data_IF_154224554398
#
_entry.id   IF_154224554398
#
_cell.length_a   1.000
_cell.length_b   1.000
_cell.length_c   1.000
_cell.angle_alpha   90.00
_cell.angle_beta   90.00
_cell.angle_gamma   90.00
#
_symmetry.space_group_name_H-M   'P 1'
#
loop_
_entity.id
_entity.type
_entity.pdbx_description
1 polymer ?
#
# COMPACT_ATOMS: atom_id res chain seq x y z
N UNK A 1 26.63 -20.96 34.63
CA UNK A 1 27.17 -19.54 33.59
C UNK A 1 25.67 -19.11 33.84
N UNK A 2 25.65 -17.76 34.60
CA UNK A 2 24.47 -17.01 34.42
C UNK A 2 23.85 -16.77 33.03
N UNK A 3 22.86 -16.94 32.92
CA UNK A 3 21.90 -16.88 31.90
C UNK A 3 21.24 -15.07 31.84
N UNK A 4 21.89 -14.37 30.57
CA UNK A 4 20.64 -12.73 30.60
C UNK A 4 20.08 -12.94 29.48
N UNK A 5 18.88 -12.41 29.63
CA UNK A 5 18.10 -12.41 28.74
C UNK A 5 18.12 -10.94 27.96
N UNK A 6 18.66 -11.48 26.69
CA UNK A 6 18.24 -10.31 25.25
C UNK A 6 16.80 -9.44 25.22
N UNK A 7 16.80 -8.26 25.36
CA UNK A 7 15.31 -7.72 25.08
C UNK A 7 14.77 -8.20 23.26
N UNK A 8 14.39 -8.16 22.82
CA UNK A 8 13.63 -8.43 21.65
C UNK A 8 12.14 -8.19 21.52
N UNK A 9 11.96 -7.42 20.05
CA UNK A 9 10.67 -7.21 19.69
C UNK A 9 9.97 -7.72 18.98
N UNK A 10 8.42 -8.47 19.27
CA UNK A 10 7.87 -8.90 17.89
C UNK A 10 7.64 -8.11 16.86
N UNK A 11 7.78 -9.21 15.17
CA UNK A 11 7.57 -8.57 14.07
C UNK A 11 6.20 -9.16 13.87
N UNK A 12 5.81 -7.89 13.23
CA UNK A 12 3.94 -8.08 13.03
C UNK A 12 4.56 -8.40 11.49
N UNK A 13 3.25 -9.52 11.08
CA UNK A 13 3.33 -10.01 9.35
C UNK A 13 1.97 -9.95 9.04
N UNK A 14 1.65 -9.09 8.38
CA UNK A 14 -0.04 -8.71 7.89
C UNK A 14 -0.46 -10.11 7.08
N UNK A 15 -1.56 -10.68 7.06
CA UNK A 15 -1.79 -11.63 6.92
C UNK A 15 -1.67 -13.05 7.10
N UNK A 16 -0.67 -12.85 8.34
CA UNK A 16 -0.80 -14.71 8.80
C UNK A 16 -2.17 -14.64 10.22
N UNK A 17 -2.55 -13.65 10.55
CA UNK A 17 -3.45 -14.06 11.83
C UNK A 17 -4.96 -13.26 11.19
N UNK A 18 -4.69 -11.89 10.52
CA UNK A 18 -5.49 -11.33 10.43
C UNK A 18 -4.85 -10.16 8.74
N UNK A 19 -5.92 -10.01 7.80
CA UNK A 19 -5.73 -8.94 7.07
C UNK A 19 -5.82 -7.74 7.45
N UNK A 20 -4.77 -6.59 7.39
CA UNK A 20 -5.37 -5.23 7.56
C UNK A 20 -5.20 -4.81 6.56
N UNK A 21 -6.02 -3.98 5.97
CA UNK A 21 -6.36 -3.07 4.76
C UNK A 21 -4.72 -1.62 4.99
N UNK A 22 -3.96 -2.01 3.81
CA UNK A 22 -2.71 -1.15 3.95
C UNK A 22 -3.27 0.61 3.83
N UNK A 23 -4.15 0.60 2.77
CA UNK A 23 -4.66 2.19 2.59
C UNK A 23 -5.95 2.23 3.68
N UNK A 24 -5.52 3.51 4.50
CA UNK A 24 -6.29 4.24 5.33
C UNK A 24 -6.95 5.26 5.16
N UNK A 25 -6.43 6.08 4.23
CA UNK A 25 -6.94 7.25 3.51
C UNK A 25 -6.55 7.92 2.29
N UNK A 26 -7.92 8.26 1.07
CA UNK A 26 -7.70 8.91 -0.17
C UNK A 26 -8.23 10.05 0.22
N UNK A 27 -7.47 10.86 -0.39
CA UNK A 27 -8.11 12.26 -0.15
C UNK A 27 -7.85 12.37 -1.70
N UNK A 28 -9.04 12.84 -2.20
CA UNK A 28 -8.92 13.52 -3.11
C UNK A 28 -9.47 15.30 -3.45
N UNK A 29 -8.40 15.97 -4.66
CA UNK A 29 -8.29 17.41 -4.82
C UNK A 29 -8.67 17.40 -6.08
N UNK A 30 -9.98 18.47 -6.43
CA UNK A 30 -10.61 18.73 -7.58
C UNK A 30 -10.18 20.49 -7.80
N UNK A 31 -10.74 20.83 -8.81
CA UNK A 31 -10.67 21.84 -8.83
C UNK A 31 -12.48 22.33 -10.13
N UNK A 32 -12.90 23.65 -9.70
CA UNK A 32 -14.37 23.29 -10.04
C UNK A 32 -14.36 24.13 -11.60
N UNK A 33 -13.19 25.25 -11.68
CA UNK A 33 -13.22 25.92 -12.93
C UNK A 33 -12.41 24.88 -13.97
N UNK A 34 -11.13 24.74 -13.70
CA UNK A 34 -10.50 23.98 -14.71
C UNK A 34 -10.69 22.37 -15.43
N UNK A 35 -10.64 22.73 -16.49
CA UNK A 35 -10.88 21.67 -17.30
C UNK A 35 -10.21 20.41 -17.37
N UNK A 36 -9.18 20.52 -16.79
CA UNK A 36 -8.58 18.87 -16.50
C UNK A 36 -8.95 18.61 -15.04
N UNK A 37 -10.01 19.00 -14.55
CA UNK A 37 -10.57 18.38 -13.56
C UNK A 37 -12.03 17.98 -13.91
N UNK A 38 -12.51 17.95 -15.24
CA UNK A 38 -13.76 17.71 -15.66
C UNK A 38 -14.25 16.34 -15.01
N UNK A 39 -13.12 15.27 -15.42
CA UNK A 39 -13.17 13.94 -14.98
C UNK A 39 -13.54 13.75 -13.66
N UNK A 40 -12.30 14.33 -13.12
CA UNK A 40 -12.99 14.21 -11.59
C UNK A 40 -13.92 14.55 -10.67
N UNK A 41 -14.46 15.78 -11.18
CA UNK A 41 -15.82 16.34 -11.04
C UNK A 41 -16.73 15.43 -11.53
N UNK A 42 -16.64 14.73 -12.29
CA UNK A 42 -18.18 14.04 -12.77
C UNK A 42 -18.01 12.37 -11.93
N UNK A 43 -16.43 12.01 -11.78
CA UNK A 43 -15.90 10.67 -10.64
C UNK A 43 -16.68 11.35 -9.56
N UNK A 44 -16.25 12.01 -8.58
CA UNK A 44 -16.92 12.34 -7.06
C UNK A 44 -18.44 12.25 -7.10
N UNK A 45 -19.03 12.94 -8.14
CA UNK A 45 -20.59 12.71 -8.31
C UNK A 45 -21.59 11.40 -8.66
N UNK A 46 -20.88 10.78 -9.75
CA UNK A 46 -20.97 9.70 -9.90
C UNK A 46 -20.36 8.61 -9.43
N UNK A 47 -19.35 7.91 -9.21
CA UNK A 47 -18.93 6.57 -8.56
C UNK A 47 -18.58 6.74 -7.37
N UNK A 48 -17.64 8.09 -7.23
CA UNK A 48 -16.85 8.03 -5.62
C UNK A 48 -18.06 7.41 -4.74
N UNK A 49 -19.21 7.82 -4.83
CA UNK A 49 -20.54 7.29 -3.62
C UNK A 49 -21.44 5.76 -3.26
N UNK A 50 -20.42 5.01 -4.71
CA UNK A 50 -20.57 3.66 -4.63
C UNK A 50 -19.13 3.18 -3.91
N UNK A 51 -18.15 3.62 -4.55
CA UNK A 51 -17.22 3.20 -4.13
C UNK A 51 -16.48 3.27 -2.76
N UNK A 52 -17.11 4.48 -1.95
CA UNK A 52 -17.50 4.28 -0.58
C UNK A 52 -17.59 3.28 -0.01
N UNK A 53 -19.48 3.37 -0.54
CA UNK A 53 -19.84 2.50 -0.07
C UNK A 53 -19.21 0.61 0.16
N UNK A 54 -18.55 0.18 -1.02
CA UNK A 54 -18.26 -0.91 -1.27
C UNK A 54 -17.02 -1.09 -0.13
N UNK A 55 -16.41 0.17 0.39
CA UNK A 55 -14.82 0.41 0.91
C UNK A 55 -14.59 1.14 2.35
N UNK A 56 -15.77 0.61 3.52
CA UNK A 56 -15.80 1.11 4.96
C UNK A 56 -14.90 1.65 5.81
N UNK A 57 -13.83 0.62 5.27
CA UNK A 57 -12.20 0.56 5.74
C UNK A 57 -11.47 2.12 5.50
N UNK A 58 -11.83 2.26 4.74
CA UNK A 58 -10.85 3.40 4.06
C UNK A 58 -11.64 4.89 4.09
N UNK A 59 -10.89 6.37 4.86
CA UNK A 59 -11.52 7.36 5.09
C UNK A 59 -10.96 8.16 3.63
N UNK A 60 -12.58 8.70 3.30
CA UNK A 60 -12.33 9.31 2.11
C UNK A 60 -12.87 11.29 2.35
N UNK A 61 -12.03 11.62 1.68
CA UNK A 61 -11.66 13.13 2.21
C UNK A 61 -12.05 13.87 0.62
N UNK A 62 -12.97 14.59 0.78
CA UNK A 62 -12.72 14.99 -0.66
C UNK A 62 -12.25 16.94 -0.85
N UNK A 63 -11.36 17.43 -1.32
CA UNK A 63 -11.15 19.03 -0.93
C UNK A 63 -10.85 19.51 -1.96
N UNK A 64 -11.52 21.07 -2.42
CA UNK A 64 -11.65 21.66 -3.58
C UNK A 64 -9.46 22.12 -3.18
N UNK A 65 -8.97 22.59 -4.72
CA UNK A 65 -7.87 22.35 -4.78
C UNK A 65 -7.76 23.43 -5.77
N UNK A 66 -8.46 25.10 -5.80
CA UNK A 66 -8.17 25.86 -7.01
C UNK A 66 -7.30 26.21 -7.98
N UNK A 67 -6.95 26.03 -8.95
CA UNK A 67 -6.27 26.65 -9.84
C UNK A 67 -5.04 25.71 -10.19
N UNK A 68 -4.83 24.07 -9.92
CA UNK A 68 -3.77 23.20 -9.41
C UNK A 68 -4.88 21.76 -10.49
N UNK A 69 -3.93 20.85 -11.13
CA UNK A 69 -4.65 19.74 -11.26
C UNK A 69 -5.29 18.78 -10.31
N UNK A 70 -5.82 18.01 -10.54
CA UNK A 70 -6.54 17.09 -9.55
C UNK A 70 -5.72 16.12 -9.65
N UNK A 71 -5.52 15.46 -8.35
CA UNK A 71 -4.36 14.37 -7.49
C UNK A 71 -5.46 13.75 -6.39
N UNK A 72 -5.01 12.41 -6.61
CA UNK A 72 -5.44 11.63 -5.53
C UNK A 72 -4.05 11.08 -4.98
N UNK A 73 -4.50 11.48 -3.68
CA UNK A 73 -3.44 11.26 -2.48
C UNK A 73 -4.15 9.85 -1.38
N UNK A 74 -3.14 8.72 -1.97
CA UNK A 74 -3.55 7.76 -0.51
C UNK A 74 -2.52 7.87 0.53
N UNK A 75 -3.17 7.66 1.80
CA UNK A 75 -2.43 7.40 2.96
C UNK A 75 -2.21 6.06 3.25
N UNK A 76 -1.01 5.39 3.78
CA UNK A 76 -0.65 4.02 4.22
C UNK A 76 -0.70 3.92 5.75
N UNK A 77 -0.98 2.90 6.50
CA UNK A 77 -0.69 2.36 7.88
C UNK A 77 0.82 3.11 7.95
N UNK A 78 1.73 2.82 7.06
CA UNK A 78 2.96 2.69 7.19
C UNK A 78 3.85 3.75 7.07
N UNK A 79 2.88 4.90 7.67
CA UNK A 79 3.02 6.14 7.65
C UNK A 79 3.51 7.12 5.82
N UNK A 80 3.65 6.17 4.80
CA UNK A 80 3.98 6.82 3.66
C UNK A 80 2.72 7.79 3.12
N UNK A 81 2.42 8.29 1.93
CA UNK A 81 1.87 8.78 1.12
C UNK A 81 2.06 8.74 0.14
N UNK A 82 0.92 8.39 -1.29
CA UNK A 82 1.31 8.23 -2.88
C UNK A 82 0.37 9.07 -3.03
N UNK A 83 0.74 10.04 -4.35
CA UNK A 83 -0.24 10.87 -4.81
C UNK A 83 0.06 10.65 -6.16
N UNK A 84 -1.42 10.18 -7.14
CA UNK A 84 -1.26 9.98 -8.50
C UNK A 84 -1.96 11.83 -9.38
N UNK A 85 -1.75 12.20 -9.70
CA UNK A 85 -2.11 13.56 -10.99
C UNK A 85 -2.92 12.94 -12.02
N UNK A 86 -4.36 12.89 -11.66
CA UNK A 86 -5.31 12.23 -12.98
C UNK A 86 -6.05 13.45 -14.07
N UNK A 87 -5.22 14.78 -14.45
CA UNK A 87 -4.90 15.26 -15.13
C UNK A 87 -6.11 15.09 -16.34
N UNK A 88 -7.11 15.44 -16.90
CA UNK A 88 -7.75 15.13 -18.25
C UNK A 88 -8.05 13.94 -18.17
N UNK A 89 -8.14 12.73 -17.57
CA UNK A 89 -8.69 11.07 -16.78
C UNK A 89 -10.42 11.36 -16.48
N UNK A 90 -11.13 10.15 -17.77
CA UNK A 90 -12.39 9.56 -17.26
C UNK A 90 -12.44 9.13 -16.33
N UNK A 91 -13.56 9.58 -16.07
CA UNK A 91 -14.01 8.96 -14.58
C UNK A 91 -14.17 7.40 -14.37
N UNK A 92 -13.66 6.32 -15.46
CA UNK A 92 -13.26 5.09 -15.38
C UNK A 92 -11.44 4.99 -15.14
N UNK A 93 -11.08 5.68 -15.78
CA UNK A 93 -9.63 5.66 -15.91
C UNK A 93 -9.08 6.44 -14.25
N UNK A 94 -9.82 7.18 -13.66
CA UNK A 94 -9.35 7.62 -12.48
C UNK A 94 -10.17 6.49 -11.10
N UNK A 95 -11.38 5.65 -11.54
CA UNK A 95 -11.00 4.52 -10.73
C UNK A 95 -10.28 3.68 -10.71
N UNK A 96 -9.99 3.19 -11.89
CA UNK A 96 -8.37 2.28 -12.20
C UNK A 96 -7.51 3.10 -11.07
N UNK A 97 -7.15 4.34 -10.81
CA UNK A 97 -6.02 4.63 -10.41
C UNK A 97 -6.39 4.49 -8.95
N UNK A 98 -7.66 5.10 -8.16
CA UNK A 98 -8.30 4.84 -6.93
C UNK A 98 -8.10 3.30 -6.50
N UNK A 99 -8.57 2.26 -7.24
CA UNK A 99 -8.32 1.13 -7.34
C UNK A 99 -6.69 0.55 -7.17
N UNK A 100 -5.95 1.34 -7.80
CA UNK A 100 -4.38 0.92 -7.81
C UNK A 100 -3.69 1.46 -6.21
N UNK A 101 -4.52 2.69 -6.03
CA UNK A 101 -4.17 3.24 -4.51
C UNK A 101 -4.32 2.48 -3.98
N UNK A 102 -5.93 2.07 -3.95
CA UNK A 102 -6.51 0.93 -2.42
C UNK A 102 -5.18 -0.12 -2.44
N UNK A 103 -5.19 -0.81 -3.46
CA UNK A 103 -4.06 -2.14 -3.51
C UNK A 103 -2.69 -1.81 -3.39
N UNK A 104 -2.11 -0.99 -3.12
CA UNK A 104 -1.17 -0.78 -2.93
C UNK A 104 -0.78 -1.02 -1.11
N UNK A 105 0.54 -1.62 -0.89
CA UNK A 105 1.10 -1.32 0.35
C UNK A 105 1.57 -0.28 0.68
N UNK A 106 2.00 0.75 0.13
CA UNK A 106 2.06 1.88 0.64
C UNK A 106 4.24 1.90 0.83
N UNK A 107 4.72 0.59 -0.16
CA UNK A 107 6.03 0.49 0.61
C UNK A 107 6.87 1.18 -0.71
N UNK A 108 7.81 1.79 -1.07
CA UNK A 108 8.83 2.64 -2.01
C UNK A 108 8.92 1.36 -2.99
N UNK A 109 8.17 1.74 -4.17
CA UNK A 109 8.67 0.91 -5.30
C UNK A 109 10.08 1.49 -5.41
N UNK A 110 10.29 -0.49 -5.17
CA UNK A 110 12.16 -1.04 -5.62
C UNK A 110 12.22 -2.08 -6.68
N UNK A 111 13.04 -2.18 -7.41
CA UNK A 111 13.30 -3.48 -8.28
C UNK A 111 13.32 -5.15 -7.38
N UNK A 112 12.24 -5.53 -7.12
CA UNK A 112 12.71 -7.18 -6.47
C UNK A 112 13.26 -8.31 -7.84
N UNK A 113 14.33 -8.70 -6.78
CA UNK A 113 14.58 -9.90 -7.78
C UNK A 113 14.50 -11.39 -7.22
N UNK A 114 14.06 -11.44 -5.79
CA UNK A 114 13.43 -12.96 -5.00
C UNK A 114 12.20 -12.18 -5.22
N UNK A 115 11.76 -13.73 -5.25
CA UNK A 115 10.15 -14.08 -5.22
C UNK A 115 9.58 -13.71 -3.24
N UNK A 116 10.48 -14.45 -2.88
CA UNK A 116 10.44 -14.66 -1.44
C UNK A 116 10.79 -13.86 -0.20
N UNK A 117 10.77 -13.42 0.61
CA UNK A 117 11.30 -12.80 1.93
C UNK A 117 10.88 -13.61 2.84
N UNK A 118 11.99 -13.64 3.64
CA UNK A 118 10.97 -14.89 4.99
C UNK A 118 12.35 -13.92 6.17
N UNK A 119 11.61 -13.72 7.09
CA UNK A 119 12.36 -13.98 8.89
C UNK A 119 12.32 -15.18 9.18
N UNK A 120 12.06 -16.09 9.20
CA UNK A 120 12.32 -17.54 9.57
C UNK A 120 13.67 -18.26 9.13
N UNK A 121 14.50 -18.74 10.10
CA UNK A 121 15.54 -19.53 9.66
C UNK A 121 15.34 -20.32 8.75
N UNK A 122 16.22 -21.09 8.21
CA UNK A 122 16.18 -22.09 7.25
C UNK A 122 15.62 -23.35 8.07
N UNK A 123 15.04 -24.37 7.45
CA UNK A 123 14.17 -25.42 8.22
C UNK A 123 15.06 -26.80 8.37
N UNK A 124 15.67 -26.93 7.71
CA UNK A 124 16.84 -27.65 7.34
C UNK A 124 18.47 -27.37 8.03
N UNK A 125 18.27 -26.27 8.17
CA UNK A 125 20.04 -25.62 8.67
C UNK A 125 20.81 -25.23 7.19
N UNK A 126 21.76 -24.55 7.22
CA UNK A 126 22.37 -24.42 6.39
C UNK A 126 23.82 -25.13 6.17
N UNK A 127 24.28 -25.18 5.19
CA UNK A 127 24.97 -26.30 4.64
C UNK A 127 26.49 -26.21 5.43
N UNK A 128 27.33 -27.11 5.64
CA UNK A 128 28.19 -27.09 6.23
C UNK A 128 29.12 -27.98 5.77
N UNK A 129 30.44 -28.26 5.58
CA UNK A 129 31.26 -28.81 5.16
C UNK A 129 31.79 -30.05 5.44
N UNK A 130 31.47 -30.24 7.17
CA UNK A 130 32.07 -31.39 8.09
C UNK A 130 31.04 -31.83 8.44
N UNK A 131 29.43 -31.92 8.12
CA UNK A 131 28.56 -32.22 8.64
C UNK A 131 27.80 -33.23 7.38
N UNK A 132 28.59 -33.37 6.35
CA UNK A 132 28.54 -33.74 5.10
C UNK A 132 28.27 -35.45 5.61
N UNK A 133 27.44 -36.36 5.02
CA UNK A 133 27.74 -37.63 4.92
C UNK A 133 28.80 -38.68 4.74
N UNK A 134 29.63 -37.75 4.35
CA UNK A 134 31.07 -38.55 4.12
C UNK A 134 31.96 -38.18 5.54
N UNK A 135 32.15 -37.77 6.71
CA UNK A 135 32.58 -36.89 7.22
C UNK A 135 32.48 -37.60 8.46
N UNK A 136 32.22 -38.61 9.11
CA UNK A 136 32.58 -38.87 10.40
C UNK A 136 33.25 -38.40 11.15
N UNK A 137 32.73 -37.61 12.06
CA UNK A 137 33.26 -37.17 13.53
C UNK A 137 33.59 -38.29 14.59
#
# INVERSE_FOLDING_TARGET
MPLEALRSVARAQNGVGAFILQCKRLDFHYCDWAGSSKGMNTFLTSTLPAFARKNPGIEISVSPRPGRHPIIRGSYINGKQRAICVRNMQPSEILEKTELLKGASGEKLKRTRKPVTSMNESVRGVWDPFHGHSYKV
#
